data_IF_619122793312
#
_entry.id   IF_619122793312
#
_cell.length_a   1.000
_cell.length_b   1.000
_cell.length_c   1.000
_cell.angle_alpha   90.00
_cell.angle_beta   90.00
_cell.angle_gamma   90.00
#
_symmetry.space_group_name_H-M   'P 1'
#
loop_
_entity.id
_entity.type
_entity.pdbx_description
1 polymer ?
#
# COMPACT_ATOMS: atom_id res chain seq x y z
N UNK A 1 7.81 29.66 15.80
CA UNK A 1 7.07 29.68 14.04
C UNK A 1 7.73 29.07 13.54
N UNK A 2 9.52 29.04 12.89
CA UNK A 2 10.16 28.48 12.39
C UNK A 2 10.36 27.02 12.68
N UNK A 3 10.49 26.49 14.60
CA UNK A 3 10.67 25.14 14.85
C UNK A 3 9.36 24.82 14.70
N UNK A 4 8.54 25.47 14.54
CA UNK A 4 6.90 24.18 14.33
C UNK A 4 6.47 23.96 13.12
N UNK A 5 7.16 25.04 11.88
CA UNK A 5 6.86 24.71 10.50
C UNK A 5 7.94 23.64 10.43
N UNK A 6 9.62 23.63 10.79
CA UNK A 6 10.32 22.16 10.71
C UNK A 6 9.17 21.17 11.26
N UNK A 7 8.62 20.98 12.69
CA UNK A 7 8.71 20.10 13.12
C UNK A 7 7.87 19.18 12.46
N UNK A 8 6.20 19.80 11.64
CA UNK A 8 5.47 20.00 11.17
C UNK A 8 5.49 19.23 9.86
N UNK A 9 6.79 19.74 8.97
CA UNK A 9 7.24 19.61 7.51
C UNK A 9 8.21 17.65 7.72
N UNK A 10 9.21 17.59 9.12
CA UNK A 10 9.71 16.21 9.31
C UNK A 10 8.60 15.32 10.16
N UNK A 11 7.16 15.59 10.19
CA UNK A 11 6.19 14.85 10.68
C UNK A 11 6.29 14.53 9.12
N UNK A 12 5.58 14.91 8.23
CA UNK A 12 4.95 14.57 6.91
C UNK A 12 6.36 13.91 6.17
N UNK A 13 7.53 14.23 6.15
CA UNK A 13 8.48 13.36 5.28
C UNK A 13 8.75 12.47 6.00
N UNK A 14 8.58 11.80 7.45
CA UNK A 14 9.03 10.78 8.34
C UNK A 14 7.38 9.66 7.86
N UNK A 15 6.49 10.17 7.42
CA UNK A 15 5.26 9.25 7.36
C UNK A 15 5.21 8.66 6.11
N UNK A 16 6.44 7.33 5.69
CA UNK A 16 5.27 6.88 4.99
C UNK A 16 4.01 5.96 4.63
N UNK A 17 2.90 7.24 4.14
CA UNK A 17 1.37 6.75 3.97
C UNK A 17 1.87 5.38 3.07
N UNK A 18 1.92 4.46 3.10
CA UNK A 18 1.13 2.95 2.40
C UNK A 18 -0.47 3.61 2.13
N UNK A 19 -0.27 4.48 0.69
CA UNK A 19 -0.86 4.79 0.35
C UNK A 19 -2.24 3.71 -0.55
N UNK A 20 -3.07 2.99 0.55
CA UNK A 20 -3.68 1.97 0.15
C UNK A 20 -4.77 2.47 -0.87
N UNK A 21 -4.86 2.57 -2.15
CA UNK A 21 -6.33 2.86 -2.60
C UNK A 21 -7.50 1.99 -2.18
N UNK A 22 -7.21 0.61 -1.76
CA UNK A 22 -8.19 0.00 -1.08
C UNK A 22 -8.51 -0.46 -0.01
N UNK A 23 -9.46 0.11 0.88
CA UNK A 23 -9.38 -0.34 2.36
C UNK A 23 -10.04 -1.43 3.08
N UNK A 24 -11.31 -1.52 2.08
CA UNK A 24 -12.36 -2.50 2.04
C UNK A 24 -12.80 -3.22 1.01
N UNK A 25 -13.31 -4.04 1.10
CA UNK A 25 -14.05 -5.02 0.15
C UNK A 25 -14.96 -3.93 -0.50
N UNK A 26 -15.40 -3.36 0.00
CA UNK A 26 -17.01 -2.06 -0.89
C UNK A 26 -15.81 -1.29 -2.03
N UNK A 27 -14.66 -0.97 -1.72
CA UNK A 27 -13.90 -0.34 -2.43
C UNK A 27 -13.06 -1.17 -3.81
N UNK A 28 -12.82 -2.04 -3.30
CA UNK A 28 -12.45 -3.36 -4.34
C UNK A 28 -13.70 -3.48 -5.10
N UNK A 29 -14.71 -3.55 -4.78
CA UNK A 29 -15.70 -3.59 -5.49
C UNK A 29 -16.41 -2.73 -6.53
N UNK A 30 -16.30 -1.28 -6.42
CA UNK A 30 -16.61 -0.31 -6.48
C UNK A 30 -15.13 0.10 -8.10
N UNK A 31 -14.08 -0.62 -7.97
CA UNK A 31 -12.98 0.33 -9.07
C UNK A 31 -12.76 -1.23 -9.67
N UNK A 32 -12.46 -1.06 -11.00
CA UNK A 32 -11.99 -2.08 -11.83
C UNK A 32 -9.99 -2.09 -12.33
N UNK A 33 -9.52 -1.44 -11.62
CA UNK A 33 -8.45 -1.29 -11.38
C UNK A 33 -6.94 -2.19 -11.46
N UNK A 34 -7.78 -2.77 -10.14
CA UNK A 34 -7.03 -4.06 -9.20
C UNK A 34 -8.10 -4.83 -10.11
N UNK A 35 -7.91 -6.49 -10.45
CA UNK A 35 -8.46 -7.32 -10.39
C UNK A 35 -8.79 -8.01 -9.04
N UNK A 36 -9.19 -9.20 -8.72
CA UNK A 36 -9.61 -10.06 -8.02
C UNK A 36 -10.44 -11.18 -7.91
N UNK A 37 -9.87 -12.44 -7.36
CA UNK A 37 -10.34 -13.29 -7.82
C UNK A 37 -9.96 -14.78 -6.96
N UNK A 38 -10.86 -15.75 -6.78
CA UNK A 38 -10.68 -16.59 -5.54
C UNK A 38 -9.84 -18.12 -6.17
N UNK A 39 -9.48 -19.11 -5.68
CA UNK A 39 -9.16 -20.09 -5.53
C UNK A 39 -10.61 -20.83 -6.72
N UNK A 40 -10.10 -21.49 -7.79
CA UNK A 40 -10.84 -22.27 -8.87
C UNK A 40 -11.53 -23.58 -7.71
N UNK A 41 -12.63 -23.17 -7.87
CA UNK A 41 -13.59 -24.32 -7.20
C UNK A 41 -13.39 -24.55 -5.60
N UNK A 42 -13.13 -23.48 -4.73
CA UNK A 42 -13.65 -23.42 -3.62
C UNK A 42 -14.34 -22.87 -2.97
N UNK A 43 -14.47 -23.14 -1.63
CA UNK A 43 -15.05 -22.49 -1.29
C UNK A 43 -15.61 -21.25 -0.75
N UNK A 44 -14.87 -20.45 -0.90
CA UNK A 44 -14.37 -18.72 -1.18
C UNK A 44 -15.16 -18.83 -2.65
N UNK A 45 -14.72 -19.06 -3.42
CA UNK A 45 -15.65 -19.12 -4.64
C UNK A 45 -17.35 -19.46 -4.76
N UNK A 46 -17.67 -20.52 -4.13
CA UNK A 46 -19.08 -20.47 -3.94
C UNK A 46 -19.67 -19.74 -3.21
N UNK A 47 -19.07 -19.17 -1.96
CA UNK A 47 -19.69 -18.23 -1.05
C UNK A 47 -20.07 -16.97 -2.04
N UNK A 48 -19.01 -16.76 -2.56
CA UNK A 48 -19.73 -15.21 -3.47
C UNK A 48 -20.63 -15.58 -4.49
N UNK A 49 -20.85 -16.99 -5.23
CA UNK A 49 -21.98 -16.92 -6.25
C UNK A 49 -22.97 -17.73 -5.33
N UNK A 50 -23.32 -18.11 -4.27
CA UNK A 50 -24.38 -17.92 -3.42
C UNK A 50 -24.91 -17.31 -2.45
N UNK A 51 -24.08 -16.23 -2.21
CA UNK A 51 -24.01 -14.99 -1.50
C UNK A 51 -25.33 -14.01 -1.75
N UNK A 52 -26.54 -13.82 -1.24
CA UNK A 52 -27.60 -12.83 -1.48
C UNK A 52 -27.04 -11.47 -1.01
N UNK A 53 -26.29 -10.79 -0.86
CA UNK A 53 -25.75 -9.68 -0.60
C UNK A 53 -25.36 -9.06 -1.92
N UNK A 54 -25.86 -7.71 -2.09
CA UNK A 54 -25.47 -7.38 -3.69
C UNK A 54 -24.02 -7.24 -4.21
N UNK A 55 -23.38 -6.67 -3.27
CA UNK A 55 -22.24 -6.51 -3.55
C UNK A 55 -21.59 -7.97 -3.62
N UNK A 56 -21.37 -8.72 -3.00
CA UNK A 56 -20.96 -10.22 -3.13
C UNK A 56 -21.07 -10.48 -4.33
N UNK A 57 -22.58 -10.44 -4.81
CA UNK A 57 -23.25 -10.75 -6.07
C UNK A 57 -22.68 -10.52 -7.46
N UNK A 58 -22.26 -8.83 -6.92
CA UNK A 58 -21.31 -7.98 -8.22
C UNK A 58 -19.92 -8.55 -8.12
N UNK A 59 -19.68 -9.08 -7.04
CA UNK A 59 -18.47 -9.15 -7.47
C UNK A 59 -18.04 -10.68 -7.95
N UNK A 60 -18.87 -11.75 -7.96
CA UNK A 60 -19.04 -13.30 -8.63
C UNK A 60 -19.40 -12.99 -10.11
N UNK A 61 -20.67 -11.32 -10.57
CA UNK A 61 -20.42 -11.22 -11.67
C UNK A 61 -18.86 -10.93 -12.47
N UNK A 62 -18.09 -10.04 -11.86
CA UNK A 62 -17.28 -9.00 -12.23
C UNK A 62 -16.11 -10.91 -12.57
N UNK A 63 -15.63 -11.20 -11.32
CA UNK A 63 -14.97 -12.52 -11.23
C UNK A 63 -15.25 -13.77 -12.90
N UNK A 64 -16.69 -13.39 -12.72
CA UNK A 64 -17.05 -14.91 -14.02
C UNK A 64 -16.97 -14.26 -15.35
N UNK A 65 -17.37 -12.85 -15.24
CA UNK A 65 -17.04 -12.18 -16.62
C UNK A 65 -16.12 -11.76 -17.03
N UNK A 66 -14.89 -11.75 -16.33
CA UNK A 66 -13.46 -11.62 -16.51
C UNK A 66 -12.87 -12.08 -17.38
N UNK A 67 -12.18 -11.41 -18.93
CA UNK A 67 -10.92 -12.31 -19.49
C UNK A 67 -9.60 -11.97 -19.49
N UNK A 68 -8.44 -11.83 -19.12
CA UNK A 68 -8.07 -13.44 -18.70
C UNK A 68 -8.79 -13.69 -17.01
N UNK A 69 -9.22 -15.26 -17.23
CA UNK A 69 -9.72 -15.98 -15.71
C UNK A 69 -8.77 -15.06 -14.38
N UNK A 70 -9.54 -14.68 -13.70
CA UNK A 70 -8.85 -13.95 -12.27
C UNK A 70 -9.08 -15.34 -11.12
N UNK A 71 -9.62 -16.61 -11.38
CA UNK A 71 -9.69 -17.83 -10.86
C UNK A 71 -8.14 -18.29 -10.67
N UNK A 72 -7.31 -19.14 -9.39
CA UNK A 72 -5.97 -19.28 -9.53
C UNK A 72 -6.51 -20.62 -9.13
N UNK A 73 -5.22 -21.62 -9.70
CA UNK A 73 -5.91 -23.30 -9.29
C UNK A 73 -4.83 -23.83 -8.57
N UNK A 74 -4.00 -22.62 -7.65
CA UNK A 74 -3.65 -23.05 -6.56
C UNK A 74 -2.69 -21.42 -5.89
N UNK A 75 -3.06 -21.95 -4.40
CA UNK A 75 -2.54 -20.54 -3.21
C UNK A 75 -1.12 -20.46 -3.66
N UNK A 76 -0.20 -21.13 -4.33
CA UNK A 76 1.46 -20.41 -4.73
C UNK A 76 1.13 -19.62 -5.97
N UNK A 77 0.12 -19.96 -6.93
CA UNK A 77 -0.16 -19.07 -8.07
C UNK A 77 -0.43 -17.91 -7.53
N UNK A 78 -1.55 -17.89 -6.66
CA UNK A 78 -2.30 -16.94 -5.77
C UNK A 78 -1.39 -16.08 -5.37
N UNK A 79 -0.38 -16.09 -4.42
CA UNK A 79 1.00 -15.38 -4.18
C UNK A 79 1.24 -14.67 -5.08
N UNK A 80 2.12 -15.53 -6.29
CA UNK A 80 2.73 -15.04 -7.18
C UNK A 80 1.85 -13.96 -7.72
N UNK A 81 0.45 -13.76 -7.99
CA UNK A 81 -0.20 -13.00 -9.00
C UNK A 81 -0.25 -12.11 -7.94
N UNK A 82 -0.02 -11.91 -6.48
CA UNK A 82 -0.62 -10.90 -5.91
C UNK A 82 0.65 -9.72 -5.88
N UNK A 83 2.01 -10.81 -5.61
CA UNK A 83 3.15 -10.29 -6.12
C UNK A 83 3.73 -9.78 -7.19
N UNK A 84 2.59 -9.67 -8.49
CA UNK A 84 3.22 -9.11 -9.70
C UNK A 84 2.39 -7.65 -9.73
N UNK A 85 1.32 -7.47 -8.89
CA UNK A 85 0.88 -6.41 -8.91
C UNK A 85 -0.24 -6.38 -9.73
N UNK A 86 -1.33 -5.46 -8.96
CA UNK A 86 -2.66 -5.02 -9.70
C UNK A 86 -3.74 -5.98 -9.60
N UNK A 87 -3.62 -7.42 -8.17
CA UNK A 87 -4.19 -8.77 -8.70
C UNK A 87 -4.90 -8.43 -6.39
N UNK A 88 -5.44 -8.84 -6.28
CA UNK A 88 -6.38 -8.73 -5.08
C UNK A 88 -6.91 -10.34 -5.22
N UNK A 89 -6.13 -11.24 -3.89
CA UNK A 89 -6.93 -12.43 -3.65
C UNK A 89 -7.62 -12.67 -2.64
N UNK A 90 -8.83 -13.40 -2.59
CA UNK A 90 -9.89 -13.32 -2.13
C UNK A 90 -10.23 -14.95 -1.55
N UNK A 91 -9.31 -15.28 0.42
CA UNK A 91 -9.56 -16.63 0.35
C UNK A 91 -10.06 -16.65 1.96
N UNK A 92 -9.54 -17.94 2.34
CA UNK A 92 -9.80 -18.09 3.79
C UNK A 92 -8.16 -17.42 4.58
N UNK A 93 -9.24 -16.93 5.92
CA UNK A 93 -8.35 -15.83 6.28
C UNK A 93 -6.91 -16.44 7.07
N UNK A 94 -7.39 -17.66 8.23
CA UNK A 94 -6.36 -18.23 8.09
C UNK A 94 -5.44 -18.76 7.01
N UNK A 95 -5.33 -19.04 5.52
CA UNK A 95 -4.61 -19.43 4.45
C UNK A 95 -4.02 -17.73 3.81
N UNK A 96 -4.65 -17.04 4.16
CA UNK A 96 -3.75 -15.27 3.92
C UNK A 96 -3.02 -15.56 5.57
N UNK A 97 -3.11 -14.84 6.10
CA UNK A 97 -2.72 -14.67 7.16
C UNK A 97 -1.29 -15.82 7.14
N UNK A 98 -1.38 -17.06 6.99
CA UNK A 98 -0.19 -18.08 6.63
C UNK A 98 0.80 -17.34 5.74
N UNK A 99 0.28 -16.96 4.42
CA UNK A 99 1.39 -16.37 3.86
C UNK A 99 1.84 -14.81 3.91
N UNK A 100 0.84 -13.54 4.82
CA UNK A 100 1.48 -12.67 5.19
C UNK A 100 2.73 -12.93 6.29
N UNK A 101 2.58 -13.74 7.07
CA UNK A 101 3.60 -14.09 7.93
C UNK A 101 5.11 -14.30 7.43
N UNK A 102 4.62 -15.43 5.80
CA UNK A 102 5.77 -15.61 5.04
C UNK A 102 6.74 -15.03 3.92
N UNK A 103 5.61 -13.74 3.49
CA UNK A 103 5.79 -12.93 2.59
C UNK A 103 5.51 -11.67 2.80
N UNK A 104 6.08 -10.36 3.41
CA UNK A 104 6.55 -9.38 3.90
C UNK A 104 5.89 -8.43 2.97
N UNK A 105 6.06 -9.18 1.89
CA UNK A 105 5.13 -7.88 0.91
C UNK A 105 3.85 -8.04 0.32
N UNK A 106 3.49 -8.91 1.36
CA UNK A 106 2.28 -9.01 1.46
C UNK A 106 1.07 -8.58 2.58
N UNK A 107 0.17 -7.53 2.74
CA UNK A 107 -0.64 -7.52 3.89
C UNK A 107 -2.28 -7.84 3.27
N UNK A 108 -2.84 -8.19 4.30
CA UNK A 108 -4.23 -8.53 4.50
C UNK A 108 -4.90 -7.11 4.59
N UNK A 109 -5.78 -6.88 4.21
CA UNK A 109 -6.63 -5.34 3.77
C UNK A 109 -7.67 -5.66 4.21
N UNK A 110 -9.18 -4.61 5.00
CA UNK A 110 -10.16 -5.01 5.42
C UNK A 110 -10.22 -6.32 6.97
N UNK A 111 -11.51 -6.15 6.68
CA UNK A 111 -12.06 -7.12 7.49
C UNK A 111 -12.45 -8.70 7.58
N UNK A 112 -13.32 -9.59 7.99
CA UNK A 112 -13.57 -10.89 7.26
C UNK A 112 -15.05 -10.55 6.95
N UNK A 113 -15.05 -11.37 5.53
CA UNK A 113 -16.44 -11.39 4.74
C UNK A 113 -17.72 -12.06 5.29
N UNK A 114 -16.91 -13.07 5.98
CA UNK A 114 -17.89 -14.02 6.80
C UNK A 114 -16.87 -14.54 8.21
N UNK A 115 -18.10 -15.71 9.28
CA UNK A 115 -17.31 -16.38 9.75
C UNK A 115 -17.70 -17.88 10.09
N UNK A 116 -16.41 -18.57 9.63
CA UNK A 116 -16.13 -19.39 9.35
C UNK A 116 -15.43 -20.15 10.10
N UNK A 117 -15.52 -21.17 10.39
CA UNK A 117 -14.23 -22.56 11.03
C UNK A 117 -14.43 -23.84 10.85
N UNK A 118 -12.82 -24.23 11.01
CA UNK A 118 -12.47 -25.38 10.78
C UNK A 118 -13.12 -26.55 11.79
N UNK A 119 -13.64 -27.81 11.66
CA UNK A 119 -13.99 -28.59 12.19
C UNK A 119 -13.43 -30.21 11.84
N UNK A 120 -13.32 -31.07 12.83
CA UNK A 120 -13.29 -32.69 12.90
C UNK A 120 -14.19 -32.84 12.18
N UNK A 121 -14.35 -33.90 10.90
CA UNK A 121 -15.44 -34.65 10.68
C UNK A 121 -15.40 -35.81 10.76
N UNK A 122 -16.53 -36.80 11.48
CA UNK A 122 -16.66 -37.97 11.77
C UNK A 122 -17.88 -38.63 10.94
N UNK A 123 -17.32 -39.54 10.52
CA UNK A 123 -19.11 -40.56 10.17
C UNK A 123 -20.13 -40.43 10.32
N UNK A 124 -21.14 -40.19 9.92
CA UNK A 124 -22.58 -40.23 10.77
C UNK A 124 -22.69 -41.57 11.87
N UNK A 125 -23.40 -40.82 13.14
CA UNK A 125 -23.19 -41.94 14.30
C UNK A 125 -22.08 -42.35 14.68
N UNK A 126 -20.61 -41.97 14.50
CA UNK A 126 -19.63 -42.28 15.28
C UNK A 126 -19.68 -42.16 16.58
N UNK A 127 -19.03 -43.49 17.56
CA UNK A 127 -18.92 -43.09 18.81
C UNK A 127 -17.95 -42.38 19.42
N UNK A 128 -17.16 -41.63 18.37
CA UNK A 128 -16.12 -40.77 18.75
C UNK A 128 -16.27 -39.38 18.70
N UNK A 129 -17.53 -39.04 18.30
CA UNK A 129 -18.32 -37.43 17.79
C UNK A 129 -18.02 -36.74 18.98
N UNK A 130 -18.71 -37.53 20.58
CA UNK A 130 -18.90 -36.51 21.24
C UNK A 130 -17.12 -36.52 22.09
N UNK A 131 -16.53 -37.87 22.32
CA UNK A 131 -15.36 -38.03 23.09
C UNK A 131 -14.67 -36.95 22.15
N UNK A 132 -14.09 -36.94 20.87
CA UNK A 132 -13.51 -35.93 20.19
C UNK A 132 -13.74 -34.13 20.76
N UNK A 133 -15.24 -33.92 20.62
CA UNK A 133 -15.61 -32.71 20.73
C UNK A 133 -15.44 -32.41 22.20
N UNK A 134 -15.49 -32.78 23.04
CA UNK A 134 -15.27 -32.63 24.51
C UNK A 134 -13.82 -32.67 24.79
N UNK A 135 -12.63 -33.32 24.09
CA UNK A 135 -11.49 -32.92 24.37
C UNK A 135 -10.58 -31.85 23.55
N UNK A 136 -11.81 -31.24 22.24
CA UNK A 136 -11.46 -30.08 21.90
C UNK A 136 -11.79 -28.82 22.43
N UNK A 137 -12.71 -29.27 23.28
CA UNK A 137 -13.15 -28.20 24.12
C UNK A 137 -12.07 -27.74 25.08
N UNK A 138 -11.36 -29.17 25.79
CA UNK A 138 -10.38 -28.88 27.07
C UNK A 138 -9.28 -28.25 26.03
N UNK A 139 -9.05 -28.77 25.07
CA UNK A 139 -7.67 -27.98 24.48
C UNK A 139 -7.62 -26.78 24.26
N UNK A 140 -9.32 -26.08 24.33
CA UNK A 140 -9.89 -24.36 23.99
C UNK A 140 -9.45 -24.04 25.44
N UNK A 141 -10.24 -24.73 26.42
CA UNK A 141 -9.96 -24.06 28.16
C UNK A 141 -8.61 -23.80 28.34
N UNK A 142 -7.79 -24.70 27.80
CA UNK A 142 -6.20 -24.57 28.13
C UNK A 142 -5.21 -23.87 26.94
N UNK A 143 -6.31 -23.36 26.24
CA UNK A 143 -5.18 -22.27 25.41
C UNK A 143 -4.16 -22.97 24.56
N UNK A 144 -4.50 -24.45 24.55
CA UNK A 144 -3.62 -25.00 23.76
C UNK A 144 -3.81 -25.14 21.90
N UNK A 145 -4.67 -24.76 21.31
CA UNK A 145 -5.23 -24.56 20.11
C UNK A 145 -4.16 -23.07 19.56
N UNK A 146 -4.19 -22.23 20.35
CA UNK A 146 -3.95 -20.68 21.09
C UNK A 146 -2.40 -20.92 20.38
N UNK A 147 -1.77 -21.25 20.86
CA UNK A 147 -0.31 -21.90 21.27
C UNK A 147 0.15 -22.76 20.31
N UNK A 148 -0.30 -23.29 19.66
CA UNK A 148 -0.09 -24.14 18.45
C UNK A 148 -0.50 -23.41 17.29
N UNK A 149 -1.44 -22.23 16.98
CA UNK A 149 -0.93 -21.45 16.18
C UNK A 149 -0.53 -20.73 16.23
N UNK A 150 0.34 -20.04 16.79
CA UNK A 150 1.43 -18.80 17.53
C UNK A 150 2.59 -19.93 17.20
N UNK A 151 2.62 -21.11 17.52
CA UNK A 151 3.76 -22.05 17.53
C UNK A 151 4.27 -21.99 15.60
N UNK A 152 2.52 -22.18 14.36
CA UNK A 152 2.89 -22.64 13.67
C UNK A 152 2.76 -21.61 12.59
N UNK A 153 2.02 -20.23 12.62
CA UNK A 153 2.09 -19.48 12.12
C UNK A 153 2.89 -18.42 11.88
N UNK A 154 3.95 -18.07 12.99
CA UNK A 154 4.37 -16.65 13.95
C UNK A 154 5.76 -17.47 14.03
N UNK A 155 5.72 -18.89 15.17
CA UNK A 155 7.31 -18.87 15.57
C UNK A 155 8.21 -19.81 14.19
N UNK A 156 7.39 -20.64 13.76
CA UNK A 156 8.17 -21.39 12.82
C UNK A 156 7.77 -20.64 11.04
N UNK A 157 7.43 -19.47 11.19
CA UNK A 157 7.87 -18.40 9.64
C UNK A 157 9.14 -18.46 9.72
N UNK A 158 9.97 -19.05 8.38
CA UNK A 158 11.26 -18.79 8.19
C UNK A 158 11.43 -17.71 7.55
N UNK A 159 10.40 -16.16 7.46
CA UNK A 159 10.30 -15.19 7.25
C UNK A 159 10.16 -14.81 8.36
N UNK A 160 11.53 -14.11 9.11
CA UNK A 160 11.29 -13.12 10.25
C UNK A 160 10.73 -11.96 9.62
N UNK A 161 9.63 -11.63 9.54
CA UNK A 161 8.80 -10.18 8.99
C UNK A 161 8.72 -9.59 10.11
N UNK A 162 10.21 -9.10 10.68
CA UNK A 162 10.28 -8.18 11.91
C UNK A 162 9.46 -6.96 12.27
N UNK A 163 8.33 -7.12 12.95
CA UNK A 163 7.73 -6.58 13.72
C UNK A 163 9.19 -5.12 14.12
N UNK A 164 10.39 -5.66 13.96
CA UNK A 164 11.12 -4.39 14.48
C UNK A 164 10.92 -3.05 12.82
N UNK A 165 9.92 -3.69 11.90
CA UNK A 165 9.47 -2.88 10.62
C UNK A 165 7.99 -1.78 11.32
N UNK A 166 7.55 -2.02 12.36
CA UNK A 166 6.26 -1.06 12.65
C UNK A 166 6.87 -0.20 13.91
N UNK A 167 8.37 -0.20 14.31
CA UNK A 167 8.75 0.25 15.47
C UNK A 167 10.24 0.65 15.60
N UNK A 168 10.89 0.37 14.56
CA UNK A 168 11.97 1.00 14.17
C UNK A 168 12.16 1.03 12.62
N UNK A 169 11.38 2.37 12.29
CA UNK A 169 11.86 2.87 11.96
C UNK A 169 13.51 3.55 11.40
N UNK A 170 14.50 2.38 10.78
CA UNK A 170 15.42 3.24 10.28
C UNK A 170 14.90 4.33 9.35
N UNK A 171 15.13 5.32 9.55
CA UNK A 171 13.89 6.61 8.92
C UNK A 171 14.70 6.34 7.22
N UNK A 172 14.02 5.78 6.36
CA UNK A 172 14.40 5.97 5.23
C UNK A 172 15.07 7.56 4.60
N UNK A 173 16.06 7.23 4.46
CA UNK A 173 17.02 8.70 3.96
C UNK A 173 16.50 9.48 3.22
N UNK A 174 15.98 10.64 3.57
CA UNK A 174 15.37 11.42 2.85
C UNK A 174 16.13 11.36 1.16
N UNK A 175 15.44 10.65 0.51
CA UNK A 175 15.95 10.74 -1.12
C UNK A 175 15.68 12.02 -1.56
N UNK A 176 16.59 12.05 -2.30
CA UNK A 176 16.24 13.53 -3.94
C UNK A 176 14.95 13.36 -4.14
N UNK A 177 14.20 12.74 -4.28
CA UNK A 177 12.96 13.00 -4.41
C UNK A 177 12.00 13.45 -3.63
N UNK A 178 12.34 13.67 -2.23
CA UNK A 178 11.29 14.15 -1.07
C UNK A 178 11.67 16.09 -1.50
N UNK A 179 13.23 15.78 -1.26
CA UNK A 179 14.08 17.27 -1.06
C UNK A 179 14.19 17.97 -2.37
N UNK A 180 13.75 17.13 -3.92
CA UNK A 180 14.17 17.62 -5.10
C UNK A 180 13.74 19.17 -5.79
N UNK A 181 12.09 19.11 -4.91
CA UNK A 181 11.35 20.79 -5.16
C UNK A 181 11.95 21.70 -4.80
N UNK A 182 13.34 21.69 -3.58
CA UNK A 182 13.90 22.87 -3.13
C UNK A 182 14.84 23.45 -3.73
N UNK A 183 15.67 22.59 -4.22
CA UNK A 183 17.30 22.38 -5.44
C UNK A 183 16.21 22.98 -6.47
N UNK A 184 15.43 22.86 -7.37
CA UNK A 184 14.29 23.64 -8.10
C UNK A 184 14.28 25.44 -8.22
N UNK A 185 13.47 25.11 -6.83
CA UNK A 185 13.16 26.37 -6.67
C UNK A 185 14.32 27.44 -6.18
N UNK A 186 15.70 26.98 -6.08
CA UNK A 186 16.98 27.35 -5.81
C UNK A 186 17.32 28.07 -7.37
N UNK A 187 17.45 26.78 -7.93
CA UNK A 187 18.12 26.99 -9.99
C UNK A 187 17.34 27.87 -10.62
N UNK A 188 15.47 27.86 -9.94
CA UNK A 188 15.02 29.00 -10.93
C UNK A 188 15.25 30.78 -10.25
N UNK A 189 15.61 31.06 -8.99
CA UNK A 189 15.98 31.72 -8.63
C UNK A 189 17.52 32.75 -8.23
N UNK A 190 18.52 31.49 -9.04
CA UNK A 190 19.49 32.05 -9.44
C UNK A 190 19.33 32.32 -11.13
N UNK A 191 18.70 31.49 -11.81
CA UNK A 191 18.32 32.40 -12.91
C UNK A 191 17.72 33.30 -13.20
N UNK A 192 15.93 33.87 -12.50
CA UNK A 192 15.45 34.98 -12.38
C UNK A 192 16.55 36.41 -12.13
N UNK A 193 17.49 35.85 -10.80
CA UNK A 193 18.32 36.71 -10.40
C UNK A 193 19.18 37.25 -11.81
N UNK A 194 19.92 36.42 -12.01
CA UNK A 194 20.87 36.28 -13.17
C UNK A 194 20.56 36.96 -14.32
N UNK A 195 18.98 36.94 -14.66
CA UNK A 195 18.17 37.89 -16.13
C UNK A 195 18.05 38.98 -15.77
N UNK A 196 17.62 39.28 -14.52
CA UNK A 196 17.63 40.52 -13.82
C UNK A 196 18.81 41.68 -13.82
N UNK A 197 19.78 40.95 -12.98
CA UNK A 197 21.26 41.76 -13.33
C UNK A 197 21.56 42.41 -14.58
N UNK A 198 21.25 40.95 -15.89
CA UNK A 198 21.51 41.38 -16.86
C UNK A 198 20.50 42.57 -17.35
N UNK A 199 19.37 42.78 -17.35
CA UNK A 199 18.72 44.02 -17.51
C UNK A 199 18.85 45.02 -16.79
N UNK A 200 19.35 44.94 -15.79
CA UNK A 200 20.08 46.25 -14.88
C UNK A 200 21.05 46.83 -15.93
N UNK A 201 21.96 45.86 -16.21
CA UNK A 201 23.28 46.47 -16.85
C UNK A 201 22.96 46.70 -18.17
N UNK A 202 22.23 46.49 -18.79
CA UNK A 202 22.20 46.83 -20.06
C UNK A 202 21.15 48.06 -20.19
N UNK A 203 20.19 48.45 -19.02
CA UNK A 203 19.51 49.36 -18.98
C UNK A 203 20.14 50.67 -18.67
N UNK A 204 21.34 50.21 -17.48
CA UNK A 204 22.15 50.92 -17.38
C UNK A 204 23.32 51.71 -18.36
N UNK A 205 23.93 50.57 -18.80
CA UNK A 205 24.80 50.97 -19.58
C UNK A 205 23.63 51.94 -21.38
N UNK A 206 22.92 51.42 -21.67
CA UNK A 206 22.02 52.59 -22.34
C UNK A 206 21.38 53.50 -22.21
N UNK A 207 21.43 54.05 -21.27
CA UNK A 207 20.83 55.59 -19.98
C UNK A 207 22.25 55.78 -20.43
N UNK A 208 23.45 55.45 -19.72
CA UNK A 208 25.39 56.16 -20.05
C UNK A 208 25.69 56.38 -21.39
N UNK A 209 25.13 55.54 -22.46
CA UNK A 209 25.64 56.07 -24.22
C UNK A 209 24.61 57.10 -24.45
N UNK A 210 23.37 57.72 -24.05
CA UNK A 210 22.25 58.43 -23.70
C UNK A 210 23.11 59.99 -23.24
N UNK A 211 23.82 59.69 -22.68
CA UNK A 211 24.18 60.64 -21.39
C UNK A 211 25.23 61.29 -21.95
N UNK A 212 26.50 60.63 -22.41
CA UNK A 212 27.54 60.54 -22.97
C UNK A 212 27.18 61.27 -24.68
N UNK A 213 26.31 61.09 -25.05
CA UNK A 213 25.84 61.58 -26.50
C UNK A 213 25.53 63.50 -26.32
N UNK A 214 24.67 63.23 -25.40
CA UNK A 214 24.11 64.85 -24.56
C UNK A 214 25.28 65.79 -23.74
N UNK A 215 26.47 65.20 -23.55
CA UNK A 215 27.74 65.84 -22.83
C UNK A 215 28.41 66.17 -24.33
N UNK A 216 28.61 65.53 -25.51
CA UNK A 216 29.70 65.26 -26.55
C UNK A 216 28.62 66.66 -27.36
N UNK A 217 27.49 66.71 -27.19
CA UNK A 217 26.46 67.70 -27.55
C UNK A 217 26.69 69.14 -27.33
N UNK A 218 26.81 69.12 -25.89
CA UNK A 218 27.51 70.44 -25.19
C UNK A 218 28.50 71.30 -25.14
N UNK A 219 29.62 70.43 -25.73
CA UNK A 219 31.00 70.94 -25.54
C UNK A 219 31.70 71.28 -27.72
N UNK A 220 30.44 70.75 -28.34
CA UNK A 220 30.80 71.67 -29.48
C UNK A 220 30.30 72.96 -29.91
N UNK A 221 28.79 73.48 -29.09
CA UNK A 221 28.53 74.87 -29.21
C UNK A 221 28.98 75.58 -28.22
N UNK A 222 29.83 75.72 -27.46
CA UNK A 222 30.47 76.49 -26.80
C UNK A 222 32.08 76.64 -27.25
#
# INVERSE_FOLDING_TARGET
MISSYTANLAAFLTIDRLDTTIESVEDLAKQTDVHYGTLKGGSSKAFFEDSDVPIYKQMANFMTSTTPSVYVSSTKEAVARVLLGSYAYLGESTSIDYQVQRHCDLMQVGGLLDSKGYGIATPRGSPYRDMISEQILRLQERQKISKLYTKWWKEKAESNCDTEGKGKQNANELGLQNVGGVFVVLMAGVVAGTIMAIFEFLWKAWRNSRIDKVGSLSYVIS
#
